data_IF_232204125595
#
_entry.id   IF_232204125595
#
_cell.length_a   1.000
_cell.length_b   1.000
_cell.length_c   1.000
_cell.angle_alpha   90.00
_cell.angle_beta   90.00
_cell.angle_gamma   90.00
#
_symmetry.space_group_name_H-M   'P 1'
#
loop_
_entity.id
_entity.type
_entity.pdbx_description
1 polymer ?
#
# COMPACT_ATOMS: atom_id res chain seq x y z
N UNK A 1 -61.10 50.35 -20.39
CA UNK A 1 -59.74 50.16 -20.22
C UNK A 1 -58.75 50.02 -18.95
N UNK A 2 -59.58 49.48 -17.77
CA UNK A 2 -59.03 48.98 -16.72
C UNK A 2 -59.12 47.63 -15.99
N UNK A 3 -59.23 46.77 -16.65
CA UNK A 3 -59.19 45.27 -16.15
C UNK A 3 -57.85 44.39 -16.42
N UNK A 4 -57.55 45.13 -17.57
CA UNK A 4 -56.02 44.51 -17.72
C UNK A 4 -54.75 45.16 -17.21
N UNK A 5 -55.02 45.74 -16.78
CA UNK A 5 -53.63 46.42 -15.64
C UNK A 5 -53.34 45.80 -14.28
N UNK A 6 -54.72 45.77 -13.92
CA UNK A 6 -54.59 44.61 -12.24
C UNK A 6 -54.40 43.31 -12.16
N UNK A 7 -54.35 42.85 -13.39
CA UNK A 7 -53.89 41.11 -13.85
C UNK A 7 -52.22 41.37 -13.94
N UNK A 8 -51.65 42.22 -14.83
CA UNK A 8 -50.10 42.17 -14.47
C UNK A 8 -49.48 42.87 -13.41
N UNK A 9 -49.90 43.38 -12.57
CA UNK A 9 -49.49 43.99 -10.76
C UNK A 9 -49.54 42.74 -10.53
N UNK A 10 -50.52 41.92 -10.58
CA UNK A 10 -50.69 40.61 -9.55
C UNK A 10 -49.77 39.71 -9.91
N UNK A 11 -49.59 39.49 -11.42
CA UNK A 11 -48.11 38.28 -11.72
C UNK A 11 -47.06 38.88 -11.49
N UNK A 12 -46.47 39.90 -11.19
CA UNK A 12 -45.48 40.32 -10.96
C UNK A 12 -45.11 40.63 -9.36
N UNK A 13 -45.81 40.38 -8.58
CA UNK A 13 -46.24 40.45 -7.43
C UNK A 13 -45.85 38.62 -6.61
N UNK A 14 -46.41 37.64 -7.74
CA UNK A 14 -46.14 36.36 -7.45
C UNK A 14 -44.88 35.73 -7.86
N UNK A 15 -44.68 36.64 -9.29
CA UNK A 15 -43.18 35.65 -9.45
C UNK A 15 -42.13 36.56 -8.24
N UNK A 16 -42.25 37.85 -7.80
CA UNK A 16 -41.87 38.69 -6.83
C UNK A 16 -40.85 37.41 -5.82
N UNK A 17 -42.55 36.99 -4.80
CA UNK A 17 -42.44 36.38 -4.05
C UNK A 17 -42.02 35.15 -3.82
N UNK A 18 -42.30 34.37 -5.07
CA UNK A 18 -41.82 33.14 -5.49
C UNK A 18 -40.24 32.95 -5.75
N UNK A 19 -39.68 33.94 -6.21
CA UNK A 19 -37.71 34.37 -6.15
C UNK A 19 -37.43 34.84 -4.77
N UNK A 20 -37.96 35.62 -4.39
CA UNK A 20 -38.07 35.67 -2.61
C UNK A 20 -38.02 34.36 -2.09
N UNK A 21 -38.83 33.55 -2.02
CA UNK A 21 -38.97 32.22 -1.78
C UNK A 21 -37.95 31.21 -1.51
N UNK A 22 -37.91 30.73 -3.00
CA UNK A 22 -36.58 30.13 -3.49
C UNK A 22 -35.00 30.83 -2.94
N UNK A 23 -35.02 32.24 -2.63
CA UNK A 23 -33.62 32.33 -2.41
C UNK A 23 -33.47 32.81 -0.94
N UNK A 24 -34.61 32.48 0.12
CA UNK A 24 -35.11 32.53 1.11
C UNK A 24 -34.62 30.69 1.85
N UNK A 25 -34.65 29.92 1.15
CA UNK A 25 -34.73 28.40 0.97
C UNK A 25 -33.33 28.10 0.58
N UNK A 26 -32.75 28.81 -0.40
CA UNK A 26 -31.60 27.81 -0.54
C UNK A 26 -30.52 28.36 -0.16
N UNK A 27 -30.32 29.59 0.78
CA UNK A 27 -29.29 29.55 1.71
C UNK A 27 -28.85 28.54 3.11
N UNK A 28 -30.06 28.08 3.32
CA UNK A 28 -30.04 27.49 4.73
C UNK A 28 -29.17 26.09 5.16
N UNK A 29 -28.87 24.95 3.70
CA UNK A 29 -28.59 24.25 3.78
C UNK A 29 -27.00 24.12 4.20
N UNK A 30 -26.22 25.18 4.22
CA UNK A 30 -24.66 24.98 4.29
C UNK A 30 -24.34 25.03 6.20
N UNK A 31 -25.00 26.13 6.84
CA UNK A 31 -25.50 26.42 8.03
C UNK A 31 -25.69 25.38 8.74
N UNK A 32 -26.44 24.18 8.12
CA UNK A 32 -27.29 23.03 9.31
C UNK A 32 -26.47 21.98 9.21
N UNK A 33 -25.44 21.72 8.60
CA UNK A 33 -24.55 20.47 8.36
C UNK A 33 -23.34 21.05 9.14
N UNK A 34 -22.90 22.31 9.84
CA UNK A 34 -22.00 22.74 11.28
C UNK A 34 -22.86 21.82 12.54
N UNK A 35 -24.49 21.98 12.49
CA UNK A 35 -25.07 21.45 13.83
C UNK A 35 -25.20 20.28 13.97
N UNK A 36 -24.66 18.83 12.79
CA UNK A 36 -24.85 17.41 12.99
C UNK A 36 -23.29 17.18 14.22
N UNK A 37 -23.37 17.28 15.36
CA UNK A 37 -22.19 16.89 16.16
C UNK A 37 -22.14 15.34 15.50
N UNK A 38 -21.13 14.85 14.58
CA UNK A 38 -21.12 13.08 14.76
C UNK A 38 -21.08 12.55 15.83
N UNK A 39 -21.64 11.45 15.90
CA UNK A 39 -21.34 10.55 16.63
C UNK A 39 -20.24 10.01 17.05
N UNK A 40 -18.76 10.23 15.98
CA UNK A 40 -17.30 10.14 15.94
C UNK A 40 -16.63 11.11 15.94
N UNK A 41 -15.52 11.07 16.20
CA UNK A 41 -14.59 11.99 16.79
C UNK A 41 -14.13 13.29 15.46
N UNK A 42 -13.75 13.23 14.27
CA UNK A 42 -13.84 14.10 13.49
C UNK A 42 -15.12 14.27 12.31
N UNK A 43 -15.24 15.30 11.80
CA UNK A 43 -15.97 15.71 10.13
C UNK A 43 -14.81 14.64 9.09
N UNK A 44 -15.59 14.46 8.26
CA UNK A 44 -14.81 14.06 6.82
C UNK A 44 -15.35 14.50 6.32
N UNK A 45 -14.64 14.97 5.12
CA UNK A 45 -14.68 15.73 3.91
C UNK A 45 -13.50 15.24 2.93
N UNK A 46 -13.96 15.73 1.68
CA UNK A 46 -13.38 15.06 0.27
C UNK A 46 -12.11 15.92 -0.05
N UNK A 47 -10.45 15.25 0.11
CA UNK A 47 -9.66 14.94 0.63
C UNK A 47 -8.72 15.96 -1.08
N UNK A 48 -8.31 17.14 -0.77
CA UNK A 48 -7.91 17.89 -1.95
C UNK A 48 -6.63 17.06 -2.60
N UNK A 49 -6.80 16.69 -4.26
CA UNK A 49 -5.92 16.56 -5.18
C UNK A 49 -5.16 17.22 -5.70
N UNK A 50 -4.06 16.60 -5.39
CA UNK A 50 -2.73 18.03 -5.99
C UNK A 50 -2.62 17.95 -7.40
N UNK A 51 -1.98 19.14 -8.12
CA UNK A 51 -2.29 18.83 -9.56
C UNK A 51 -0.86 18.51 -9.77
N UNK A 52 -0.26 18.14 -9.72
CA UNK A 52 0.83 17.06 -10.22
C UNK A 52 1.61 15.79 -8.64
N UNK A 53 2.38 15.31 -9.18
CA UNK A 53 3.28 14.37 -8.16
C UNK A 53 4.54 13.70 -9.11
N UNK A 54 5.28 13.20 -8.70
CA UNK A 54 6.17 11.97 -9.48
C UNK A 54 6.23 11.02 -8.55
N UNK A 55 6.85 10.32 -9.48
CA UNK A 55 6.68 8.45 -8.78
C UNK A 55 7.49 7.92 -9.53
N UNK A 56 8.57 7.40 -8.70
CA UNK A 56 10.03 6.72 -9.70
C UNK A 56 10.90 7.47 -10.95
N UNK A 57 10.51 8.76 -10.27
CA UNK A 57 10.91 9.80 -11.38
C UNK A 57 10.10 10.21 -12.86
N UNK A 58 9.13 9.78 -12.86
CA UNK A 58 7.93 10.10 -13.65
C UNK A 58 6.93 11.18 -13.00
N UNK A 59 6.68 12.18 -13.88
CA UNK A 59 5.82 13.73 -13.74
C UNK A 59 4.52 12.70 -13.85
N UNK A 60 3.65 12.65 -13.10
CA UNK A 60 1.72 12.91 -13.15
C UNK A 60 1.12 14.05 -12.93
N UNK A 61 0.62 14.30 -13.77
CA UNK A 61 -0.27 15.49 -13.81
C UNK A 61 -2.14 14.94 -13.50
N UNK A 62 -3.08 15.85 -12.71
CA UNK A 62 -4.47 15.23 -12.27
C UNK A 62 -5.52 16.40 -13.26
N UNK A 63 -4.66 16.73 -14.28
CA UNK A 63 -6.05 17.88 -15.23
C UNK A 63 -6.98 17.18 -15.53
N UNK A 64 -6.57 16.10 -16.05
CA UNK A 64 -7.76 15.51 -16.83
C UNK A 64 -8.26 14.60 -15.91
N UNK A 65 -9.96 14.22 -16.02
CA UNK A 65 -10.61 13.90 -15.16
C UNK A 65 -10.66 12.27 -14.78
N UNK A 66 -10.21 11.60 -15.54
CA UNK A 66 -9.87 10.73 -15.48
C UNK A 66 -8.60 9.87 -14.48
N UNK A 67 -7.77 10.54 -14.71
CA UNK A 67 -6.89 10.64 -14.19
C UNK A 67 -7.00 11.75 -12.49
N UNK A 68 -7.56 12.31 -12.10
CA UNK A 68 -8.23 12.92 -11.10
C UNK A 68 -8.92 11.97 -10.56
N UNK A 69 -10.17 11.60 -10.82
CA UNK A 69 -11.12 10.79 -10.22
C UNK A 69 -10.59 9.42 -9.58
N UNK A 70 -9.99 8.81 -10.96
CA UNK A 70 -9.20 7.74 -9.84
C UNK A 70 -8.30 7.89 -8.91
N UNK A 71 -7.33 9.11 -8.67
CA UNK A 71 -6.95 9.29 -7.77
C UNK A 71 -7.05 10.00 -6.54
N UNK A 72 -9.05 10.65 -6.30
CA UNK A 72 -9.18 11.04 -5.55
C UNK A 72 -9.72 9.52 -4.76
N UNK A 73 -10.08 9.03 -5.72
CA UNK A 73 -11.04 7.13 -5.35
C UNK A 73 -9.61 6.97 -4.04
N UNK A 74 -8.39 7.00 -4.84
CA UNK A 74 -7.72 6.25 -3.57
C UNK A 74 -7.54 6.60 -2.55
N UNK A 75 -6.86 8.23 -2.65
CA UNK A 75 -6.51 8.93 -1.64
C UNK A 75 -7.88 9.33 -0.68
N UNK A 76 -9.05 9.26 -0.87
CA UNK A 76 -9.85 9.14 0.17
C UNK A 76 -10.28 8.35 0.53
N UNK A 77 -10.08 7.12 -0.21
CA UNK A 77 -10.10 4.88 0.63
C UNK A 77 -8.94 5.01 1.63
N UNK A 78 -7.76 5.29 1.42
CA UNK A 78 -6.54 5.43 2.40
C UNK A 78 -6.68 6.37 3.62
N UNK A 79 -7.21 7.64 3.36
CA UNK A 79 -7.59 9.00 4.28
C UNK A 79 -8.66 8.19 5.38
N UNK A 80 -9.47 7.41 4.78
CA UNK A 80 -10.81 7.05 5.80
C UNK A 80 -10.68 5.58 6.13
N UNK A 81 -9.54 4.76 5.68
CA UNK A 81 -9.51 3.68 6.23
C UNK A 81 -8.58 3.71 6.95
N UNK A 82 -8.96 4.55 7.98
CA UNK A 82 -7.75 4.84 9.52
C UNK A 82 -7.09 3.55 9.90
N UNK A 83 -7.60 2.67 10.27
CA UNK A 83 -7.44 1.21 10.93
C UNK A 83 -5.93 0.80 10.36
N UNK A 84 -6.54 0.43 9.01
CA UNK A 84 -5.43 -0.14 8.07
C UNK A 84 -4.57 0.86 7.65
N UNK A 85 -4.53 1.85 7.50
CA UNK A 85 -3.60 3.16 7.14
C UNK A 85 -2.62 3.05 8.06
N UNK A 86 -3.05 3.31 9.96
CA UNK A 86 -1.98 3.37 10.48
C UNK A 86 -1.88 1.79 11.03
N UNK A 87 -2.08 0.84 10.35
CA UNK A 87 -1.32 -0.51 10.65
C UNK A 87 -0.22 -0.58 9.37
N UNK A 88 -0.33 0.22 8.38
CA UNK A 88 0.44 0.22 7.38
C UNK A 88 1.67 1.12 7.64
N UNK A 89 1.80 2.68 8.45
CA UNK A 89 2.72 3.24 8.98
C UNK A 89 3.79 2.11 10.22
N UNK A 90 2.91 1.50 10.34
CA UNK A 90 3.48 0.40 12.50
C UNK A 90 3.93 -0.36 11.43
N UNK A 91 3.63 -1.07 10.21
CA UNK A 91 4.75 -2.24 9.58
C UNK A 91 5.55 -1.61 8.65
N UNK A 92 5.31 -0.48 7.94
CA UNK A 92 6.51 0.48 7.42
C UNK A 92 7.35 0.23 8.12
N UNK A 93 7.48 0.88 9.08
CA UNK A 93 8.59 1.42 10.18
C UNK A 93 9.62 0.10 10.49
N UNK A 94 8.83 -1.05 10.59
CA UNK A 94 9.72 -2.69 10.76
C UNK A 94 10.09 -3.01 9.27
N UNK A 95 9.59 -3.14 8.17
CA UNK A 95 10.04 -3.61 7.07
C UNK A 95 10.45 -2.58 5.55
N UNK A 96 10.21 -1.43 5.81
CA UNK A 96 11.08 -0.53 5.10
C UNK A 96 12.83 -0.17 5.28
N UNK A 97 13.15 -0.33 6.40
CA UNK A 97 14.26 -0.45 6.34
C UNK A 97 15.10 -2.05 5.97
N UNK A 98 14.31 -3.05 5.60
CA UNK A 98 14.91 -3.63 5.11
C UNK A 98 14.59 -4.21 3.81
N UNK A 99 13.80 -3.49 3.48
CA UNK A 99 13.52 -3.40 1.48
C UNK A 99 14.06 -2.44 1.00
N UNK A 100 14.08 -1.27 1.65
CA UNK A 100 14.44 0.46 0.34
C UNK A 100 16.26 0.08 0.50
N UNK A 101 16.97 -0.55 1.35
CA UNK A 101 18.54 -0.90 0.58
C UNK A 101 18.66 -2.08 -0.18
N UNK A 102 17.95 -2.96 -0.26
CA UNK A 102 17.36 -4.04 -1.50
C UNK A 102 17.19 -3.17 -3.01
N UNK A 103 16.36 -2.33 -2.84
CA UNK A 103 16.13 -1.45 -3.66
C UNK A 103 16.86 -0.70 -4.52
N UNK A 104 17.43 0.15 -3.58
CA UNK A 104 18.55 0.84 -3.99
C UNK A 104 20.00 -0.04 -4.44
N UNK A 105 20.10 -1.06 -3.88
CA UNK A 105 21.17 -2.09 -4.37
C UNK A 105 20.57 -2.62 -5.88
N UNK A 106 19.53 -2.92 -5.65
CA UNK A 106 19.19 -3.37 -7.40
C UNK A 106 18.98 -2.01 -8.51
N UNK A 107 19.17 -1.02 -8.20
CA UNK A 107 18.83 0.12 -9.27
C UNK A 107 17.31 0.51 -9.34
N UNK A 108 16.35 -0.01 -8.34
CA UNK A 108 14.51 -0.16 -8.61
C UNK A 108 14.70 1.37 -7.45
N UNK A 109 13.62 2.48 -7.92
CA UNK A 109 13.06 3.29 -6.89
C UNK A 109 12.78 2.81 -6.28
N UNK A 110 12.85 3.77 -5.09
CA UNK A 110 12.43 3.61 -3.96
C UNK A 110 11.00 3.89 -3.54
N UNK A 111 10.27 4.28 -4.52
CA UNK A 111 8.89 4.49 -4.96
C UNK A 111 7.53 3.05 -5.02
N UNK A 112 8.49 2.41 -5.58
CA UNK A 112 8.08 1.01 -5.74
C UNK A 112 7.96 0.16 -4.17
N UNK A 113 8.66 0.45 -3.36
CA UNK A 113 8.38 -0.17 -2.30
C UNK A 113 6.70 -0.22 -1.70
N UNK A 114 6.01 1.23 -2.23
CA UNK A 114 4.67 1.00 -2.02
C UNK A 114 3.71 -0.34 -3.01
N UNK A 115 4.35 -0.53 -3.86
CA UNK A 115 3.86 -1.75 -4.02
C UNK A 115 3.62 -2.47 -3.17
N UNK A 116 4.71 -2.94 -2.43
CA UNK A 116 4.46 -4.27 -1.02
C UNK A 116 3.41 -3.85 -0.13
N UNK A 117 3.72 -2.31 -0.31
CA UNK A 117 2.25 -1.68 0.75
C UNK A 117 0.92 -2.23 0.34
N UNK A 118 0.77 -1.98 -0.93
CA UNK A 118 -0.64 -2.27 -1.62
C UNK A 118 -1.38 -3.82 -2.04
N UNK A 119 -0.32 -4.93 -2.16
CA UNK A 119 -0.07 -6.09 -2.35
C UNK A 119 -0.39 -7.02 -1.05
N UNK A 120 0.39 -6.48 0.01
CA UNK A 120 0.13 -7.23 0.99
C UNK A 120 -0.14 -6.47 2.66
N UNK A 121 0.06 -5.64 2.45
CA UNK A 121 0.30 -3.91 3.77
C UNK A 121 1.10 -4.65 4.61
N UNK A 122 2.13 -4.87 3.92
CA UNK A 122 3.69 -5.29 4.20
C UNK A 122 3.08 -6.59 5.37
N UNK A 123 2.36 -7.53 4.95
CA UNK A 123 2.56 -8.49 5.93
C UNK A 123 3.47 -9.84 4.91
N UNK A 124 4.44 -10.51 5.52
CA UNK A 124 5.07 -11.38 5.15
C UNK A 124 4.36 -12.84 4.72
N UNK A 125 2.77 -12.93 5.66
CA UNK A 125 2.70 -14.38 5.74
C UNK A 125 1.21 -14.07 4.97
N UNK A 126 0.75 -13.14 4.08
CA UNK A 126 -0.51 -12.79 3.42
C UNK A 126 -0.26 -14.09 2.39
N UNK A 127 -1.36 -14.47 2.12
CA UNK A 127 -1.85 -15.38 0.95
C UNK A 127 -3.05 -15.22 0.48
N UNK A 128 -3.43 -14.67 -1.09
CA UNK A 128 -4.36 -14.23 -1.44
C UNK A 128 -5.34 -15.54 -1.95
N UNK A 129 -6.51 -15.31 -2.44
CA UNK A 129 -7.25 -16.30 -2.77
C UNK A 129 -6.85 -16.89 -3.82
N UNK A 130 -6.02 -16.26 -4.77
CA UNK A 130 -5.30 -16.73 -6.11
C UNK A 130 -3.91 -17.58 -5.66
N UNK A 131 -4.23 -17.68 -3.91
CA UNK A 131 -2.54 -18.22 -4.15
C UNK A 131 -1.00 -17.70 -4.43
N UNK A 132 -1.35 -16.10 -4.51
CA UNK A 132 -0.26 -14.99 -4.60
C UNK A 132 0.43 -15.31 -2.89
N UNK A 133 1.60 -14.96 -2.74
CA UNK A 133 2.19 -15.44 -1.14
C UNK A 133 2.98 -14.18 -0.90
N UNK A 134 3.34 -14.16 0.64
CA UNK A 134 4.21 -13.40 1.25
C UNK A 134 4.24 -11.65 0.90
N UNK A 135 4.86 -10.82 1.21
CA UNK A 135 5.08 -9.26 1.36
C UNK A 135 4.93 -8.90 -0.21
N UNK A 136 5.20 -9.49 -1.25
CA UNK A 136 5.51 -8.99 -2.71
C UNK A 136 4.01 -9.97 -3.60
N UNK A 137 3.36 -10.61 -2.80
CA UNK A 137 1.93 -12.12 -3.49
C UNK A 137 2.76 -12.13 -4.59
N UNK A 138 3.57 -12.82 -4.26
CA UNK A 138 4.10 -13.51 -5.67
C UNK A 138 3.13 -15.25 -6.22
N UNK A 139 2.38 -15.29 -7.31
CA UNK A 139 1.77 -16.28 -7.36
C UNK A 139 2.91 -17.40 -7.57
N UNK A 140 3.36 -18.94 -7.53
CA UNK A 140 4.18 -19.90 -7.40
C UNK A 140 4.97 -19.86 -8.39
N UNK A 141 4.42 -20.49 -9.32
CA UNK A 141 4.92 -20.26 -10.86
C UNK A 141 5.95 -18.88 -10.93
N UNK A 142 5.31 -17.36 -10.81
CA UNK A 142 5.88 -16.39 -11.12
C UNK A 142 7.26 -16.25 -9.98
N UNK A 143 6.82 -16.89 -8.59
CA UNK A 143 8.17 -16.67 -7.99
C UNK A 143 9.62 -17.91 -8.38
N UNK A 144 9.39 -18.45 -8.64
CA UNK A 144 10.24 -20.01 -9.15
C UNK A 144 10.71 -18.95 -10.34
N UNK A 145 10.00 -18.38 -11.04
CA UNK A 145 10.77 -17.80 -12.61
C UNK A 145 11.22 -16.80 -12.19
N UNK A 146 11.14 -15.96 -11.22
CA UNK A 146 12.16 -14.84 -10.38
C UNK A 146 13.37 -15.41 -9.73
N UNK A 147 13.87 -17.45 -9.42
CA UNK A 147 14.65 -17.64 -8.62
C UNK A 147 14.20 -17.94 -7.22
N UNK A 148 13.01 -17.73 -6.58
CA UNK A 148 12.32 -18.03 -5.42
C UNK A 148 11.74 -19.56 -5.86
N UNK A 149 12.71 -20.37 -4.26
CA UNK A 149 12.59 -21.71 -4.07
C UNK A 149 10.70 -22.09 -3.43
N UNK A 150 10.38 -22.76 -3.87
CA UNK A 150 9.01 -23.56 -3.53
C UNK A 150 8.90 -24.58 -3.61
N UNK A 151 9.40 -25.55 -2.31
CA UNK A 151 8.92 -27.13 -1.90
C UNK A 151 7.64 -26.48 -0.62
N UNK A 152 7.40 -27.88 -0.11
CA UNK A 152 6.42 -28.24 1.15
C UNK A 152 6.57 -27.91 2.32
N UNK A 153 8.15 -27.91 2.60
CA UNK A 153 8.17 -26.97 3.96
C UNK A 153 9.27 -25.74 3.87
N UNK A 154 9.44 -25.38 2.55
CA UNK A 154 10.36 -24.35 2.01
C UNK A 154 10.04 -23.55 0.88
N UNK A 155 9.29 -22.15 1.13
CA UNK A 155 8.60 -21.12 0.26
C UNK A 155 9.10 -19.50 0.62
N UNK A 156 9.68 -19.46 -0.51
CA UNK A 156 10.66 -18.17 -0.55
C UNK A 156 9.86 -17.24 -0.71
N UNK A 157 8.60 -17.17 -1.23
CA UNK A 157 7.89 -15.95 -1.27
C UNK A 157 7.30 -15.51 -0.12
N UNK A 158 7.32 -16.16 1.10
CA UNK A 158 7.24 -15.94 2.88
C UNK A 158 8.74 -14.91 3.26
N UNK A 159 9.39 -14.88 2.16
CA UNK A 159 11.23 -14.49 2.55
C UNK A 159 11.72 -13.13 2.10
N UNK A 160 10.93 -12.68 3.21
CA UNK A 160 11.05 -10.87 2.94
C UNK A 160 12.62 -10.33 2.03
N UNK A 161 13.79 -11.01 2.34
CA UNK A 161 14.84 -10.45 1.67
C UNK A 161 14.58 -10.65 0.38
N UNK A 162 14.86 -12.22 0.30
CA UNK A 162 14.92 -13.02 -1.66
C UNK A 162 13.58 -12.52 -2.42
N UNK A 163 12.28 -12.57 -1.54
CA UNK A 163 11.09 -12.28 -2.50
C UNK A 163 11.59 -10.56 -2.91
N UNK A 164 12.17 -9.79 -2.46
CA UNK A 164 12.28 -8.51 -3.02
C UNK A 164 12.97 -8.47 -3.51
N UNK A 165 14.22 -8.95 -3.84
CA UNK A 165 15.11 -9.17 -4.76
C UNK A 165 14.36 -9.93 -6.25
N UNK A 166 13.61 -10.69 -5.86
CA UNK A 166 12.81 -11.04 -7.31
C UNK A 166 11.72 -10.18 -7.56
N UNK A 167 10.93 -9.45 -6.74
CA UNK A 167 10.49 -8.09 -6.94
C UNK A 167 10.98 -7.30 -7.85
N UNK A 168 12.36 -7.28 -7.37
CA UNK A 168 13.26 -5.98 -8.22
C UNK A 168 13.62 -6.55 -9.63
N UNK A 169 14.01 -7.83 -9.93
CA UNK A 169 14.32 -8.15 -11.01
C UNK A 169 12.84 -8.53 -11.89
N UNK A 170 11.40 -9.09 -11.26
CA UNK A 170 10.68 -8.68 -11.88
C UNK A 170 10.29 -7.32 -12.68
N UNK A 171 10.42 -6.01 -11.75
CA UNK A 171 10.25 -4.96 -11.55
C UNK A 171 11.21 -4.14 -13.17
N UNK A 172 12.40 -4.53 -13.21
CA UNK A 172 13.51 -4.29 -13.77
C UNK A 172 13.32 -4.94 -15.34
N UNK A 173 12.63 -6.10 -15.39
CA UNK A 173 12.31 -7.19 -16.68
C UNK A 173 10.92 -5.91 -17.17
N UNK A 174 10.11 -5.75 -16.56
CA UNK A 174 9.04 -5.51 -17.18
C UNK A 174 9.34 -3.42 -17.95
N UNK A 175 9.98 -3.06 -16.58
CA UNK A 175 10.88 -1.68 -17.21
C UNK A 175 11.97 -1.26 -18.67
N UNK A 176 12.55 -2.92 -18.64
CA UNK A 176 13.25 -2.83 -19.77
C UNK A 176 12.02 -3.19 -21.26
N UNK A 177 10.98 -3.83 -20.84
CA UNK A 177 10.21 -3.64 -21.70
C UNK A 177 9.36 -2.91 -21.99
N UNK A 178 9.06 -1.90 -21.24
CA UNK A 178 8.24 -0.99 -21.33
C UNK A 178 8.97 0.39 -21.46
N UNK A 179 10.09 0.74 -20.93
CA UNK A 179 10.24 1.90 -20.64
C UNK A 179 9.60 3.04 -20.07
N UNK A 180 8.86 2.47 -18.86
CA UNK A 180 8.15 2.87 -18.04
C UNK A 180 7.48 2.07 -16.67
N UNK A 181 7.77 2.98 -15.22
CA UNK A 181 7.38 2.62 -13.88
C UNK A 181 5.94 1.90 -14.18
N UNK A 182 5.13 3.29 -14.64
CA UNK A 182 3.52 3.35 -14.29
C UNK A 182 3.16 1.70 -15.32
N UNK A 183 4.02 1.38 -16.51
CA UNK A 183 3.42 0.06 -17.46
C UNK A 183 4.23 -1.17 -16.61
N UNK A 184 5.49 -0.87 -15.91
CA UNK A 184 6.05 -1.80 -15.10
C UNK A 184 5.44 -2.27 -13.94
N UNK A 185 4.29 -1.50 -12.94
CA UNK A 185 3.53 -1.57 -11.92
C UNK A 185 2.21 -1.92 -12.26
N UNK A 186 1.62 -1.66 -13.27
CA UNK A 186 0.40 -2.18 -13.76
C UNK A 186 0.48 -3.97 -14.45
N UNK A 187 1.57 -3.87 -14.93
CA UNK A 187 2.38 -5.69 -15.42
C UNK A 187 1.99 -6.29 -14.26
N UNK A 188 2.67 -5.73 -13.17
CA UNK A 188 2.97 -6.26 -12.09
C UNK A 188 1.25 -6.97 -11.25
N UNK A 189 0.80 -6.62 -11.48
CA UNK A 189 -1.00 -7.02 -11.54
C UNK A 189 -1.99 -7.76 -12.71
N UNK A 190 -1.67 -7.13 -13.75
CA UNK A 190 -2.61 -7.34 -14.65
C UNK A 190 -1.46 -8.57 -15.59
N UNK A 191 -0.37 -8.52 -15.52
CA UNK A 191 0.33 -9.30 -16.19
C UNK A 191 1.12 -8.84 -17.64
N UNK A 192 2.73 -9.08 -17.78
CA UNK A 192 3.26 -8.61 -18.80
C UNK A 192 2.59 -8.42 -19.95
N UNK A 193 2.43 -8.98 -20.53
CA UNK A 193 1.44 -9.86 -22.25
C UNK A 193 0.06 -9.06 -21.80
N UNK A 194 -1.13 -8.65 -21.15
CA UNK A 194 -2.17 -7.47 -21.14
C UNK A 194 -1.68 -6.55 -21.29
N UNK A 195 -0.51 -5.71 -20.57
CA UNK A 195 -0.18 -4.32 -20.83
C UNK A 195 0.41 -4.46 -22.33
N UNK A 196 1.35 -5.33 -22.50
CA UNK A 196 1.97 -5.60 -23.57
C UNK A 196 0.96 -5.06 -25.18
N UNK A 197 -0.03 -6.37 -24.84
CA UNK A 197 -1.31 -6.19 -26.06
C UNK A 197 -2.20 -5.04 -25.46
N UNK A 198 -2.53 -4.36 -24.96
CA UNK A 198 -3.08 -3.08 -24.42
C UNK A 198 -2.88 -2.01 -25.02
N UNK A 199 -1.42 -1.88 -24.31
CA UNK A 199 -1.05 -0.67 -25.64
C UNK A 199 -0.74 -0.52 -26.96
N UNK A 200 -0.58 -1.71 -27.58
CA UNK A 200 -0.73 -1.90 -28.96
C UNK A 200 -2.24 -2.11 -29.26
N UNK A 201 -2.70 -2.68 -28.59
CA UNK A 201 -4.29 -3.15 -29.27
C UNK A 201 -5.13 -1.10 -29.25
N UNK A 202 -5.04 -0.66 -28.25
CA UNK A 202 -5.65 0.25 -27.77
C UNK A 202 -5.05 1.88 -28.21
N UNK A 203 -4.07 1.33 -29.47
CA UNK A 203 -3.22 2.42 -29.65
C UNK A 203 -2.74 3.41 -28.86
N UNK A 204 -2.39 3.89 -27.55
CA UNK A 204 -1.88 4.25 -26.08
C UNK A 204 -0.39 4.17 -26.18
N UNK A 205 0.20 5.35 -25.64
CA UNK A 205 2.02 4.64 -24.97
C UNK A 205 1.69 5.02 -23.71
N UNK A 206 0.53 6.03 -22.73
CA UNK A 206 1.02 5.87 -21.41
C UNK A 206 0.38 4.79 -21.05
N UNK A 207 0.77 3.73 -20.33
CA UNK A 207 -0.04 3.16 -19.50
C UNK A 207 -1.15 3.08 -18.73
N UNK A 208 -1.21 4.21 -18.23
CA UNK A 208 -2.13 5.15 -17.10
C UNK A 208 -3.60 5.07 -18.62
N UNK A 209 -3.15 5.42 -19.70
CA UNK A 209 -4.09 5.91 -20.32
C UNK A 209 -4.83 4.02 -21.11
N UNK A 210 -4.52 2.89 -20.99
CA UNK A 210 -5.56 1.89 -20.42
C UNK A 210 -6.42 1.71 -20.20
N UNK A 211 -7.45 1.01 -20.80
CA UNK A 211 -8.64 0.50 -20.39
C UNK A 211 -8.70 -0.93 -20.15
N UNK A 212 -8.16 -1.10 -19.13
CA UNK A 212 -7.97 -2.24 -17.85
C UNK A 212 -9.23 -2.64 -17.10
N UNK A 213 -9.13 -4.27 -16.64
CA UNK A 213 -10.10 -4.09 -15.28
C UNK A 213 -9.72 -3.38 -14.61
N UNK A 214 -10.91 -3.42 -13.54
CA UNK A 214 -10.95 -2.30 -12.41
C UNK A 214 -9.88 -2.58 -11.04
N UNK A 215 -9.56 -3.67 -11.11
CA UNK A 215 -8.54 -3.73 -9.96
C UNK A 215 -6.92 -3.34 -10.78
N UNK A 216 -6.77 -3.61 -12.17
CA UNK A 216 -5.52 -3.13 -12.71
C UNK A 216 -5.48 -1.76 -12.65
N UNK A 217 -6.35 -1.22 -13.38
CA UNK A 217 -6.90 0.24 -13.72
C UNK A 217 -6.02 1.23 -12.29
N UNK A 218 -6.85 0.45 -11.13
CA UNK A 218 -6.26 1.13 -10.14
C UNK A 218 -5.29 1.46 -8.72
N UNK A 219 -4.65 0.13 -9.77
CA UNK A 219 -3.69 -0.45 -8.97
C UNK A 219 -2.28 0.91 -8.65
N UNK A 220 -1.92 1.32 -10.18
CA UNK A 220 -0.88 2.43 -10.01
C UNK A 220 -1.50 3.48 -8.80
N UNK A 221 -2.32 4.03 -9.02
CA UNK A 221 -3.46 5.33 -8.32
C UNK A 221 -3.08 4.69 -6.83
N UNK A 222 -3.30 2.92 -6.35
CA UNK A 222 -3.08 3.18 -4.82
C UNK A 222 -1.98 3.38 -4.36
N UNK A 223 -0.78 3.26 -5.80
CA UNK A 223 0.77 3.45 -4.83
C UNK A 223 0.98 4.67 -4.82
N UNK A 224 0.72 5.84 -5.93
CA UNK A 224 0.77 7.50 -5.88
C UNK A 224 -0.34 7.95 -4.52
N UNK A 225 -1.55 7.47 -3.90
CA UNK A 225 -2.56 8.05 -2.88
C UNK A 225 -1.85 7.30 -1.46
N UNK A 226 -1.31 6.19 -1.43
CA UNK A 226 -0.51 5.96 -0.31
C UNK A 226 1.34 6.24 -0.15
N UNK A 227 1.70 6.76 -1.19
CA UNK A 227 2.85 7.69 -1.61
C UNK A 227 2.49 8.95 -0.86
N UNK A 228 1.52 9.58 -1.35
CA UNK A 228 1.30 11.09 -0.73
C UNK A 228 0.88 10.70 0.85
N UNK A 229 0.24 10.04 1.77
CA UNK A 229 0.24 10.21 2.78
C UNK A 229 1.10 9.80 3.65
N UNK A 230 2.11 8.68 3.23
CA UNK A 230 3.19 8.23 3.66
C UNK A 230 4.15 9.65 3.89
N UNK A 231 4.09 10.50 2.83
CA UNK A 231 5.00 11.99 2.79
C UNK A 231 4.27 12.45 3.79
N UNK A 232 2.91 12.96 3.97
CA UNK A 232 2.18 13.42 4.62
C UNK A 232 1.03 13.30 5.76
N UNK A 233 1.29 12.23 6.80
CA UNK A 233 0.39 12.07 7.31
C UNK A 233 -0.44 12.77 8.03
N UNK A 234 -0.09 13.93 8.55
CA UNK A 234 -0.83 15.10 9.39
C UNK A 234 -2.03 16.06 8.49
N UNK A 235 -1.46 16.08 7.72
CA UNK A 235 -2.55 16.72 6.23
C UNK A 235 -3.71 15.92 6.22
N UNK A 236 -3.53 14.29 6.39
CA UNK A 236 -4.09 13.64 6.25
C UNK A 236 -5.34 13.02 7.48
N UNK A 237 -5.06 13.53 8.84
CA UNK A 237 -5.40 13.27 10.05
C UNK A 237 -5.03 11.96 10.72
N UNK A 238 -3.86 11.40 10.19
CA UNK A 238 -2.94 10.90 10.67
C UNK A 238 -1.96 11.49 11.59
N UNK A 239 -2.16 11.23 13.41
CA UNK A 239 -1.71 11.45 14.64
C UNK A 239 -0.81 10.02 14.93
N UNK A 240 0.59 10.27 14.28
CA UNK A 240 1.53 8.88 14.96
C UNK A 240 2.44 9.19 15.91
N UNK A 241 2.76 8.84 17.39
CA UNK A 241 3.98 9.08 18.15
C UNK A 241 4.52 8.03 17.72
N UNK A 242 5.79 7.85 18.17
CA UNK A 242 6.93 7.10 18.23
C UNK A 242 6.65 5.56 18.34
N UNK A 243 5.92 5.77 20.13
CA UNK A 243 5.22 4.57 21.01
C UNK A 243 4.59 3.77 19.89
N UNK A 244 3.76 4.51 18.91
CA UNK A 244 2.50 3.76 18.08
C UNK A 244 3.43 2.84 17.26
N UNK A 245 4.60 2.59 16.92
CA UNK A 245 5.08 2.35 15.74
C UNK A 245 5.86 0.86 15.85
N UNK A 246 5.60 -0.45 15.07
CA UNK A 246 6.15 -1.38 15.05
C UNK A 246 7.57 -1.23 14.91
N UNK A 247 8.48 -1.71 16.28
CA UNK A 247 10.70 -1.49 15.79
C UNK A 247 10.61 -2.24 14.67
N UNK A 248 11.64 -2.01 14.00
CA UNK A 248 12.40 -2.50 12.99
C UNK A 248 13.25 -3.69 14.33
N UNK A 249 13.66 -4.97 13.88
CA UNK A 249 13.90 -5.97 15.07
C UNK A 249 15.34 -6.16 14.07
N UNK A 250 16.46 -6.80 15.39
CA UNK A 250 17.69 -7.08 15.54
C UNK A 250 17.72 -8.34 15.17
N UNK A 251 18.41 -9.44 14.83
CA UNK A 251 18.54 -10.80 14.42
C UNK A 251 19.70 -11.52 14.66
N UNK A 252 19.69 -12.06 15.32
CA UNK A 252 21.28 -13.42 15.09
C UNK A 252 21.27 -14.40 13.67
N UNK A 253 21.50 -14.44 12.55
CA UNK A 253 21.54 -15.34 11.95
C UNK A 253 22.01 -16.34 12.12
N UNK A 254 21.70 -17.80 11.93
CA UNK A 254 22.34 -19.37 12.60
C UNK A 254 22.24 -19.78 10.65
N UNK A 255 23.39 -20.09 10.70
CA UNK A 255 23.25 -20.60 8.97
C UNK A 255 23.18 -22.60 9.56
N UNK A 256 22.60 -22.72 8.47
CA UNK A 256 21.82 -24.72 8.87
C UNK A 256 22.01 -25.03 7.12
N UNK A 257 23.04 -26.06 7.09
CA UNK A 257 23.42 -26.64 6.05
C UNK A 257 23.00 -28.11 6.03
N UNK A 258 22.18 -28.53 7.40
CA UNK A 258 21.67 -30.08 7.79
C UNK A 258 20.10 -30.06 8.06
N UNK A 259 19.13 -30.59 7.94
CA UNK A 259 17.95 -30.96 7.93
C UNK A 259 17.29 -30.73 9.80
N UNK A 260 16.29 -30.08 9.55
CA UNK A 260 16.14 -30.04 11.28
C UNK A 260 14.68 -30.53 11.35
N UNK A 261 14.99 -31.45 12.14
CA UNK A 261 13.56 -32.70 12.43
C UNK A 261 12.86 -31.74 13.16
N UNK A 262 12.92 -31.13 14.33
CA UNK A 262 11.79 -30.21 14.63
C UNK A 262 12.27 -28.98 15.13
N UNK A 263 11.08 -27.89 14.36
CA UNK A 263 11.46 -26.54 14.26
C UNK A 263 11.40 -26.22 16.05
N UNK A 264 10.55 -26.65 16.37
CA UNK A 264 9.85 -26.67 17.94
C UNK A 264 10.97 -26.45 19.08
N UNK A 265 11.45 -27.84 19.02
CA UNK A 265 13.08 -28.13 19.76
C UNK A 265 14.18 -26.81 18.88
N UNK A 266 14.10 -26.63 18.14
CA UNK A 266 15.24 -25.88 17.13
C UNK A 266 14.95 -24.17 18.39
N UNK A 267 14.09 -23.76 17.78
CA UNK A 267 14.04 -22.24 18.73
C UNK A 267 13.92 -22.42 20.03
N UNK A 268 13.61 -23.61 20.50
CA UNK A 268 13.25 -23.67 22.16
C UNK A 268 15.23 -23.60 22.91
N UNK A 269 16.39 -24.63 21.68
CA UNK A 269 17.54 -24.87 21.57
C UNK A 269 18.03 -22.97 21.58
N UNK A 270 17.39 -22.02 20.77
CA UNK A 270 17.51 -20.38 20.76
C UNK A 270 16.93 -19.56 21.42
N UNK A 271 16.20 -20.49 22.73
CA UNK A 271 15.24 -19.40 24.06
C UNK A 271 13.99 -18.52 22.98
N UNK A 272 13.22 -18.68 22.12
CA UNK A 272 12.60 -18.03 21.56
C UNK A 272 11.33 -19.45 21.41
N UNK A 273 9.66 -18.71 21.33
CA UNK A 273 8.85 -19.44 20.96
C UNK A 273 8.97 -19.89 19.31
N UNK A 274 8.50 -21.28 18.98
CA UNK A 274 7.91 -21.49 17.81
C UNK A 274 7.19 -20.39 16.48
N UNK A 275 6.63 -19.73 17.67
CA UNK A 275 5.73 -18.62 16.78
C UNK A 275 6.72 -17.12 16.48
N UNK A 276 7.30 -17.03 17.53
CA UNK A 276 8.49 -16.05 17.34
C UNK A 276 9.56 -16.36 16.27
N UNK A 277 10.20 -17.76 16.41
CA UNK A 277 10.85 -18.65 15.18
C UNK A 277 10.44 -18.32 13.85
N UNK A 278 8.91 -18.24 13.79
CA UNK A 278 7.83 -18.43 12.74
C UNK A 278 7.52 -17.17 12.17
N UNK A 279 7.61 -16.22 12.62
CA UNK A 279 7.36 -14.60 12.40
C UNK A 279 8.48 -14.03 11.79
N UNK A 280 9.60 -14.50 11.64
CA UNK A 280 10.93 -14.18 11.23
C UNK A 280 11.66 -14.91 9.98
N UNK A 281 10.92 -16.33 10.09
CA UNK A 281 11.13 -17.58 8.85
C UNK A 281 9.96 -18.00 8.46
N UNK A 282 8.92 -17.02 7.91
CA UNK A 282 7.52 -17.13 7.38
C UNK A 282 7.91 -18.55 6.14
N UNK A 283 8.81 -17.98 5.65
CA UNK A 283 9.43 -19.32 4.65
C UNK A 283 9.57 -20.67 4.89
N UNK A 284 9.96 -20.92 5.86
CA UNK A 284 9.47 -22.53 7.00
C UNK A 284 7.77 -22.57 6.68
N UNK A 285 7.52 -23.86 6.02
CA UNK A 285 6.49 -23.61 5.54
C UNK A 285 5.80 -25.15 6.78
N UNK A 286 6.77 -26.27 7.16
CA UNK A 286 6.35 -27.03 7.61
C UNK A 286 7.05 -26.91 9.20
N UNK A 287 6.77 -28.34 10.45
CA UNK A 287 7.42 -27.99 11.54
C UNK A 287 8.53 -28.40 11.60
N UNK A 288 8.97 -29.10 10.21
CA UNK A 288 10.55 -29.18 10.12
C UNK A 288 11.33 -28.87 9.03
N UNK A 289 12.75 -29.16 8.81
CA UNK A 289 12.94 -28.50 6.98
C UNK A 289 13.90 -29.57 7.12
N UNK A 290 13.32 -30.26 5.58
CA UNK A 290 14.49 -31.11 5.46
C UNK A 290 15.36 -30.62 4.39
N UNK A 291 16.69 -31.03 4.44
CA UNK A 291 17.84 -30.44 3.67
C UNK A 291 18.52 -31.67 3.06
N UNK A 292 18.58 -32.76 2.38
CA UNK A 292 19.43 -34.24 1.49
C UNK A 292 20.18 -33.48 0.69
N UNK A 293 20.07 -32.17 0.05
CA UNK A 293 20.76 -31.36 -0.61
C UNK A 293 22.21 -30.24 -0.14
N UNK A 294 21.98 -30.41 1.70
CA UNK A 294 22.96 -29.84 2.02
C UNK A 294 23.09 -28.42 1.83
N UNK A 295 21.90 -27.85 1.36
CA UNK A 295 22.05 -26.41 1.28
C UNK A 295 21.60 -25.65 2.00
N UNK A 296 23.09 -24.62 2.28
CA UNK A 296 22.78 -23.54 3.37
C UNK A 296 21.86 -22.87 3.31
N UNK A 297 20.85 -22.57 4.56
CA UNK A 297 19.69 -21.60 4.76
C UNK A 297 20.42 -20.60 5.85
N UNK A 298 19.94 -19.23 6.07
CA UNK A 298 19.94 -18.61 6.97
C UNK A 298 18.43 -18.24 7.57
N UNK A 299 18.88 -18.91 8.65
CA UNK A 299 17.22 -18.26 9.92
C UNK A 299 17.53 -17.10 10.55
N UNK A 300 16.50 -16.51 10.54
CA UNK A 300 16.82 -15.29 11.81
C UNK A 300 16.06 -15.38 13.07
N UNK A 301 17.25 -14.97 13.95
CA UNK A 301 16.70 -15.59 15.57
C UNK A 301 16.22 -13.93 16.22
N UNK A 302 15.06 -13.56 16.47
CA UNK A 302 15.38 -12.57 17.29
C UNK A 302 16.17 -12.48 18.02
N UNK A 303 16.71 -11.18 18.61
CA UNK A 303 17.54 -10.66 19.64
C UNK A 303 16.66 -10.87 20.94
N UNK A 304 17.38 -11.23 22.00
CA UNK A 304 16.09 -11.28 23.64
C UNK A 304 15.45 -9.87 23.82
N UNK A 305 16.43 -8.64 23.44
CA UNK A 305 16.17 -7.34 23.81
C UNK A 305 14.55 -6.77 22.79
N UNK A 306 15.11 -7.68 21.51
CA UNK A 306 13.50 -6.98 20.77
C UNK A 306 12.53 -8.00 21.13
N UNK A 307 12.26 -8.96 21.35
CA UNK A 307 11.08 -9.70 21.89
C UNK A 307 10.20 -8.66 22.86
N UNK A 308 11.26 -7.78 23.27
CA UNK A 308 10.35 -6.92 24.79
C UNK A 308 9.99 -5.30 23.81
N UNK A 309 8.50 -4.96 24.34
CA UNK A 309 8.73 -3.47 24.62
C UNK A 309 8.87 -2.81 25.30
N UNK A 310 9.62 -2.24 26.42
CA UNK A 310 9.75 -1.49 27.59
C UNK A 310 8.98 -0.51 28.00
N UNK A 311 8.73 -0.30 29.18
CA UNK A 311 7.76 0.85 29.13
C UNK A 311 8.55 2.02 29.18
N UNK A 312 7.86 3.19 28.58
CA UNK A 312 9.08 4.40 28.43
C UNK A 312 10.48 4.49 27.46
N UNK A 313 10.09 3.35 26.84
CA UNK A 313 11.06 3.42 25.63
C UNK A 313 10.51 3.47 24.22
N UNK A 314 10.70 4.01 23.04
CA UNK A 314 9.71 4.37 21.81
C UNK A 314 10.66 4.00 21.20
N UNK A 315 10.20 2.95 20.08
CA UNK A 315 10.90 2.63 18.96
C UNK A 315 11.83 3.12 18.05
N UNK A 316 12.76 2.74 17.86
CA UNK A 316 13.38 3.69 16.42
C UNK A 316 12.93 4.53 15.34
N UNK A 317 12.33 5.59 15.12
CA UNK A 317 11.62 5.82 14.35
C UNK A 317 12.54 5.64 12.48
N UNK A 318 11.76 5.22 11.44
CA UNK A 318 12.69 4.62 10.26
C UNK A 318 12.75 5.99 9.56
N UNK A 319 11.47 6.44 9.57
CA UNK A 319 11.08 7.54 8.82
C UNK A 319 10.76 8.92 9.74
N UNK A 320 10.93 10.20 10.39
CA UNK A 320 10.78 10.62 11.08
C UNK A 320 9.80 11.49 10.73
N UNK A 321 9.26 12.02 9.48
CA UNK A 321 8.17 12.75 9.38
C UNK A 321 7.33 12.46 9.33
N UNK A 322 6.81 10.58 9.64
CA UNK A 322 5.66 10.05 10.25
C UNK A 322 5.14 10.42 11.63
N UNK A 323 5.80 10.62 12.56
CA UNK A 323 5.31 11.34 13.81
C UNK A 323 5.66 12.64 14.30
N UNK A 324 4.58 13.12 14.50
CA UNK A 324 4.08 14.44 15.52
C UNK A 324 5.56 14.17 15.90
N UNK A 325 6.01 15.82 16.07
CA UNK A 325 7.26 16.03 16.84
C UNK A 325 6.74 16.81 18.33
#
# INVERSE_FOLDING_TARGET
MKKSALLISFSILIIGLGVLFIALTSGNNIEKTESERPLVLSMTASVAIPESMEFAGEQITFDRYDKRERMDRELNSFTYFHSTTLLLFKRANRFFPIIEPILKQQGVPDDLKYLAVIESSLDPRAVSPARAAGIWQFLQSTGKQYGLETRTDVDERYHVEKSTVAACRYLKEAYRNHGSWSAAALSYNGGQARITNGLRDQGVDDSLDLWLVEETSRYYYRMLAIKQIFENPQQYGFVIRPDHLYKPMQFKEVKVSSSIPDLATFAKQHNITYAQLKDFNSWLRNTSLSNPSGKTYTLLIPTQEDLYYKKGESPKVHNPAWVVK
#
